data_IF_205662727761
#
_entry.id   IF_205662727761
#
_cell.length_a   1.000
_cell.length_b   1.000
_cell.length_c   1.000
_cell.angle_alpha   90.00
_cell.angle_beta   90.00
_cell.angle_gamma   90.00
#
_symmetry.space_group_name_H-M   'P 1'
#
loop_
_entity.id
_entity.type
_entity.pdbx_description
1 polymer ?
#
# COMPACT_ATOMS: atom_id res chain seq x y z
N UNK A 1 -63.14 36.65 9.19
CA UNK A 1 -62.06 36.97 8.66
C UNK A 1 -61.20 35.78 8.10
N UNK A 2 -61.41 34.53 7.14
CA UNK A 2 -60.29 33.75 6.85
C UNK A 2 -60.82 33.12 5.65
N UNK A 3 -62.05 34.28 4.70
CA UNK A 3 -62.86 33.06 3.84
C UNK A 3 -62.34 33.69 2.19
N UNK A 4 -61.63 35.03 2.13
CA UNK A 4 -61.19 35.13 0.79
C UNK A 4 -59.57 35.66 0.23
N UNK A 5 -58.97 34.40 0.85
CA UNK A 5 -57.32 34.85 0.27
C UNK A 5 -57.33 34.22 -1.41
N UNK A 6 -57.61 34.64 -2.27
CA UNK A 6 -57.20 34.46 -3.86
C UNK A 6 -56.06 34.05 -4.20
N UNK A 7 -55.67 32.77 -4.05
CA UNK A 7 -54.37 32.36 -4.22
C UNK A 7 -54.46 32.23 -6.20
N UNK A 8 -53.68 33.15 -6.63
CA UNK A 8 -53.41 33.37 -7.99
C UNK A 8 -52.59 32.07 -8.38
N UNK A 9 -53.33 31.20 -9.09
CA UNK A 9 -53.10 30.29 -10.22
C UNK A 9 -52.22 30.52 -11.15
N UNK A 10 -50.95 30.77 -11.43
CA UNK A 10 -50.21 30.80 -12.56
C UNK A 10 -49.46 29.77 -12.49
N UNK A 11 -49.44 29.02 -13.90
CA UNK A 11 -48.60 27.73 -14.27
C UNK A 11 -47.74 28.83 -15.89
N UNK A 12 -46.68 28.45 -15.60
CA UNK A 12 -45.81 29.10 -16.74
C UNK A 12 -45.20 27.77 -17.47
N UNK A 13 -45.35 27.90 -18.82
CA UNK A 13 -44.72 26.62 -19.40
C UNK A 13 -43.72 27.28 -20.27
N UNK A 14 -42.41 26.73 -19.91
CA UNK A 14 -41.51 26.89 -21.00
C UNK A 14 -41.47 26.01 -21.98
N UNK A 15 -41.03 25.84 -22.95
CA UNK A 15 -39.83 25.04 -23.84
C UNK A 15 -38.92 25.38 -25.00
N UNK A 16 -38.06 25.13 -24.72
CA UNK A 16 -36.58 25.76 -25.02
C UNK A 16 -36.81 24.77 -26.95
N UNK A 17 -36.52 25.25 -27.88
CA UNK A 17 -36.49 24.67 -29.11
C UNK A 17 -35.09 25.25 -29.24
N UNK A 18 -34.02 23.84 -29.36
CA UNK A 18 -32.83 24.07 -29.47
C UNK A 18 -32.49 23.59 -31.54
N UNK A 19 -31.72 24.51 -31.63
CA UNK A 19 -31.11 23.84 -32.93
C UNK A 19 -29.86 23.32 -32.55
N UNK A 20 -29.29 22.39 -33.34
CA UNK A 20 -27.71 22.01 -33.23
C UNK A 20 -27.96 21.24 -31.79
N UNK A 21 -28.70 20.56 -31.49
CA UNK A 21 -28.61 19.51 -30.36
C UNK A 21 -28.01 19.68 -29.23
N UNK A 22 -27.42 21.09 -29.05
CA UNK A 22 -26.65 21.03 -27.80
C UNK A 22 -26.59 20.41 -26.27
N UNK A 23 -27.92 20.02 -26.21
CA UNK A 23 -28.71 19.45 -24.60
C UNK A 23 -28.45 18.27 -24.72
N UNK A 24 -28.05 17.18 -26.16
CA UNK A 24 -28.12 16.26 -26.10
C UNK A 24 -26.42 15.90 -25.91
N UNK A 25 -25.81 16.55 -26.48
CA UNK A 25 -24.36 16.82 -26.69
C UNK A 25 -24.09 16.73 -24.69
N UNK A 26 -24.93 17.58 -24.01
CA UNK A 26 -24.37 18.00 -22.66
C UNK A 26 -24.76 16.69 -21.91
N UNK A 27 -26.13 16.16 -22.11
CA UNK A 27 -26.24 14.92 -21.65
C UNK A 27 -25.63 14.08 -21.72
N UNK A 28 -24.97 13.41 -23.22
CA UNK A 28 -24.24 12.23 -23.56
C UNK A 28 -22.76 12.82 -22.62
N UNK A 29 -22.30 14.11 -22.64
CA UNK A 29 -21.16 14.37 -21.83
C UNK A 29 -21.31 13.69 -19.99
N UNK A 30 -22.29 14.32 -19.84
CA UNK A 30 -22.62 13.75 -18.34
C UNK A 30 -22.60 12.44 -18.06
N UNK A 31 -23.40 11.79 -18.98
CA UNK A 31 -23.49 9.86 -18.92
C UNK A 31 -21.88 9.62 -18.99
N UNK A 32 -21.45 10.26 -19.83
CA UNK A 32 -19.61 9.82 -19.95
C UNK A 32 -18.79 9.70 -19.11
N UNK A 33 -19.14 10.93 -18.35
CA UNK A 33 -18.50 11.22 -16.85
C UNK A 33 -18.77 10.33 -16.15
N UNK A 34 -20.00 10.25 -15.76
CA UNK A 34 -21.15 9.27 -15.02
C UNK A 34 -20.56 7.82 -15.36
N UNK A 35 -20.18 7.49 -15.93
CA UNK A 35 -19.32 6.21 -16.69
C UNK A 35 -17.63 5.61 -16.33
N UNK A 36 -17.11 7.15 -16.13
CA UNK A 36 -16.00 7.18 -16.08
C UNK A 36 -15.33 6.90 -14.68
N UNK A 37 -16.52 8.12 -13.83
CA UNK A 37 -16.50 7.79 -12.64
C UNK A 37 -16.31 6.30 -11.90
N UNK A 38 -17.51 5.95 -12.31
CA UNK A 38 -17.95 4.42 -12.11
C UNK A 38 -16.85 3.35 -12.32
N UNK A 39 -16.44 3.58 -13.24
CA UNK A 39 -14.99 3.04 -13.87
C UNK A 39 -13.76 2.91 -12.72
N UNK A 40 -13.20 4.69 -12.77
CA UNK A 40 -12.33 4.75 -11.80
C UNK A 40 -12.26 4.67 -10.64
N UNK A 41 -13.71 4.17 -9.71
CA UNK A 41 -14.17 3.81 -9.00
C UNK A 41 -13.93 2.18 -8.50
N UNK A 42 -14.18 2.01 -9.67
CA UNK A 42 -13.92 -0.05 -9.79
C UNK A 42 -12.22 -0.11 -9.36
N UNK A 43 -11.37 0.78 -10.41
CA UNK A 43 -10.05 0.88 -10.34
C UNK A 43 -9.64 1.20 -8.97
N UNK A 44 -9.90 2.03 -8.36
CA UNK A 44 -9.72 2.65 -7.16
C UNK A 44 -9.63 1.33 -5.97
N UNK A 45 -10.84 0.87 -5.96
CA UNK A 45 -11.13 -0.08 -5.22
C UNK A 45 -10.06 -1.69 -5.38
N UNK A 46 -9.84 -1.91 -6.54
CA UNK A 46 -8.84 -2.97 -6.93
C UNK A 46 -7.57 -2.70 -6.90
N UNK A 47 -6.69 -1.76 -7.03
CA UNK A 47 -5.73 -0.82 -6.88
C UNK A 47 -5.46 -1.09 -4.78
N UNK A 48 -6.19 -0.39 -4.21
CA UNK A 48 -6.51 -0.91 -2.68
C UNK A 48 -6.69 -1.78 -2.01
N UNK A 49 -6.79 -2.68 -2.68
CA UNK A 49 -6.72 -3.98 -2.58
C UNK A 49 -5.88 -4.91 -2.85
N UNK A 50 -4.71 -4.48 -3.89
CA UNK A 50 -3.56 -4.86 -4.28
C UNK A 50 -2.59 -4.40 -3.45
N UNK A 51 -2.34 -2.96 -2.98
CA UNK A 51 -1.74 -2.52 -2.00
C UNK A 51 -2.13 -2.85 -0.69
N UNK A 52 -2.93 -3.47 0.13
CA UNK A 52 -3.02 -4.08 0.95
C UNK A 52 -2.82 -5.72 1.35
N UNK A 53 -3.07 -6.10 0.43
CA UNK A 53 -1.73 -7.41 -0.30
C UNK A 53 -1.10 -7.55 0.08
N UNK A 54 -0.23 -6.56 -0.30
CA UNK A 54 0.98 -6.54 -0.83
C UNK A 54 1.80 -6.20 0.77
N UNK A 55 1.35 -4.70 1.17
CA UNK A 55 1.87 -4.57 2.45
C UNK A 55 1.83 -5.37 3.58
N UNK A 56 0.65 -6.09 3.27
CA UNK A 56 0.55 -7.45 4.40
C UNK A 56 1.77 -8.34 3.80
N UNK A 57 2.18 -9.16 2.68
CA UNK A 57 3.34 -9.66 2.42
C UNK A 57 4.43 -8.91 2.73
N UNK A 58 5.06 -7.85 2.73
CA UNK A 58 5.90 -7.62 2.68
C UNK A 58 6.04 -7.07 4.68
N UNK A 59 5.10 -7.19 5.20
CA UNK A 59 5.09 -7.00 7.00
C UNK A 59 5.72 -8.70 7.22
N UNK A 60 4.70 -9.96 6.54
CA UNK A 60 5.17 -10.92 6.82
C UNK A 60 6.65 -11.79 6.71
N UNK A 61 6.98 -10.82 5.26
CA UNK A 61 8.02 -11.12 4.75
C UNK A 61 9.54 -10.60 5.90
N UNK A 62 9.24 -9.48 5.98
CA UNK A 62 9.92 -8.98 7.41
C UNK A 62 9.96 -9.71 8.52
N UNK A 63 8.72 -10.40 9.06
CA UNK A 63 8.88 -10.82 10.27
C UNK A 63 9.83 -12.10 10.15
N UNK A 64 9.57 -13.18 9.27
CA UNK A 64 10.17 -14.38 8.73
C UNK A 64 11.81 -13.95 8.78
N UNK A 65 12.22 -12.75 7.91
CA UNK A 65 13.80 -12.20 7.74
C UNK A 65 14.15 -12.21 9.52
N UNK A 66 13.05 -11.60 10.50
CA UNK A 66 13.91 -11.02 11.49
C UNK A 66 13.91 -12.67 12.42
N UNK A 67 13.40 -13.70 12.15
CA UNK A 67 13.33 -14.91 12.61
C UNK A 67 14.61 -15.70 12.55
N UNK A 68 14.69 -15.37 11.01
CA UNK A 68 15.91 -16.12 10.30
C UNK A 68 17.23 -15.89 10.57
N UNK A 69 17.55 -13.96 10.33
CA UNK A 69 18.33 -13.13 10.88
C UNK A 69 18.77 -13.43 12.61
N UNK A 70 17.92 -14.14 13.06
CA UNK A 70 18.46 -14.40 14.70
C UNK A 70 19.14 -15.56 15.09
N UNK A 71 18.86 -16.67 13.84
CA UNK A 71 18.86 -18.01 13.88
C UNK A 71 20.61 -18.15 13.63
N UNK A 72 20.65 -17.28 12.42
CA UNK A 72 21.93 -17.07 11.96
C UNK A 72 23.19 -16.21 12.83
N UNK A 73 22.86 -15.34 13.45
CA UNK A 73 23.20 -14.06 14.59
C UNK A 73 23.78 -15.66 15.66
N UNK A 74 22.88 -16.34 16.27
CA UNK A 74 23.15 -17.33 17.11
C UNK A 74 24.32 -18.20 16.58
N UNK A 75 24.22 -18.40 15.58
CA UNK A 75 24.99 -19.30 15.08
C UNK A 75 26.26 -18.48 14.56
N UNK A 76 26.59 -17.56 14.19
CA UNK A 76 27.65 -16.91 14.14
C UNK A 76 28.40 -16.59 15.12
N UNK A 77 27.33 -16.16 16.58
CA UNK A 77 28.25 -16.34 17.59
C UNK A 77 28.90 -17.43 18.53
N UNK A 78 28.39 -18.64 18.29
CA UNK A 78 28.97 -19.84 18.26
C UNK A 78 30.05 -20.22 17.63
N UNK A 79 30.37 -19.66 16.30
CA UNK A 79 31.53 -19.92 15.20
C UNK A 79 32.43 -19.09 15.70
N UNK A 80 32.18 -18.37 16.48
CA UNK A 80 33.59 -16.68 16.96
C UNK A 80 33.90 -17.28 17.91
N UNK A 81 32.57 -17.63 19.15
CA UNK A 81 33.20 -18.35 19.85
C UNK A 81 34.34 -19.62 19.98
N UNK A 82 34.20 -20.11 19.21
CA UNK A 82 34.62 -21.59 18.96
C UNK A 82 35.97 -21.18 18.10
N UNK A 83 36.08 -20.27 17.39
CA UNK A 83 37.39 -19.99 16.66
C UNK A 83 37.96 -19.05 17.63
N UNK A 84 38.17 -18.27 18.53
CA UNK A 84 38.31 -17.87 19.67
C UNK A 84 39.36 -18.81 20.43
N UNK A 85 38.59 -19.96 20.85
CA UNK A 85 39.34 -20.76 22.00
C UNK A 85 40.04 -21.28 21.10
N UNK A 86 40.13 -21.72 19.73
CA UNK A 86 40.59 -22.62 18.84
C UNK A 86 41.97 -21.47 18.85
N UNK A 87 41.90 -20.09 18.51
CA UNK A 87 43.11 -19.40 18.54
C UNK A 87 43.66 -18.92 20.02
N UNK A 88 43.11 -19.37 21.17
CA UNK A 88 43.46 -18.91 22.26
C UNK A 88 44.38 -20.68 22.50
N UNK A 89 44.16 -21.67 22.08
CA UNK A 89 44.44 -23.14 22.18
C UNK A 89 46.28 -22.95 21.48
N UNK A 90 45.98 -22.06 20.43
CA UNK A 90 47.38 -22.66 19.11
C UNK A 90 46.77 -22.88 17.89
N UNK A 91 45.93 -23.83 17.91
CA UNK A 91 45.05 -24.72 16.62
C UNK A 91 44.90 -23.47 15.56
N UNK A 92 44.94 -22.50 15.35
CA UNK A 92 44.33 -21.51 14.49
C UNK A 92 45.17 -20.42 14.37
N UNK A 93 45.51 -19.88 13.09
CA UNK A 93 46.16 -18.56 12.79
C UNK A 93 45.53 -17.32 13.31
N UNK A 94 45.94 -15.82 13.41
CA UNK A 94 45.10 -15.04 14.01
C UNK A 94 44.32 -14.63 12.56
N UNK A 95 44.91 -14.75 11.30
CA UNK A 95 44.52 -14.62 10.29
C UNK A 95 43.01 -15.54 9.55
N UNK A 96 42.97 -16.50 10.28
CA UNK A 96 42.20 -17.72 10.19
C UNK A 96 40.67 -17.10 11.12
N UNK A 97 41.21 -16.52 12.12
CA UNK A 97 39.73 -16.34 12.90
C UNK A 97 39.60 -14.57 12.76
N UNK A 98 40.16 -14.16 11.82
CA UNK A 98 40.11 -12.35 11.39
C UNK A 98 38.35 -12.37 11.08
N UNK A 99 37.80 -13.41 9.67
CA UNK A 99 36.68 -13.20 9.30
C UNK A 99 35.73 -13.53 10.19
N UNK A 100 35.80 -14.13 11.00
CA UNK A 100 34.39 -14.56 11.63
C UNK A 100 33.80 -13.18 12.77
N UNK A 101 34.80 -12.76 13.18
CA UNK A 101 34.79 -10.89 13.84
C UNK A 101 33.55 -10.07 13.73
N UNK A 102 33.80 -9.56 12.34
CA UNK A 102 32.69 -8.44 11.85
C UNK A 102 31.41 -8.97 11.58
N UNK A 103 31.48 -9.87 11.09
CA UNK A 103 30.56 -10.53 10.98
C UNK A 103 29.34 -11.11 11.88
N UNK A 104 29.88 -11.95 12.94
CA UNK A 104 29.03 -11.17 14.26
C UNK A 104 28.19 -10.19 14.92
N UNK A 105 29.16 -8.98 14.99
CA UNK A 105 28.76 -7.50 15.55
C UNK A 105 27.99 -7.41 14.33
N UNK A 106 28.15 -7.48 12.25
CA UNK A 106 26.54 -6.76 12.29
C UNK A 106 25.13 -7.79 12.00
N UNK A 107 25.59 -9.14 12.55
CA UNK A 107 24.46 -9.65 13.02
C UNK A 107 23.45 -9.32 14.06
N UNK A 108 24.05 -8.59 15.24
CA UNK A 108 23.53 -7.75 16.14
C UNK A 108 22.85 -6.40 16.50
N UNK A 109 23.16 -6.18 15.57
CA UNK A 109 22.47 -4.45 14.98
C UNK A 109 21.52 -4.71 13.65
#
# INVERSE_FOLDING_TARGET
>A
LLQDKRIDKGMGLDWTWERGNKRNLRTQASRQTAQAAQADWQDTITAQRILALQAFYDWLAAHLRVEELQGIATSMQSMAQSAQRRLQAGDVSAQDAAPVRPQCRCAQH
#
